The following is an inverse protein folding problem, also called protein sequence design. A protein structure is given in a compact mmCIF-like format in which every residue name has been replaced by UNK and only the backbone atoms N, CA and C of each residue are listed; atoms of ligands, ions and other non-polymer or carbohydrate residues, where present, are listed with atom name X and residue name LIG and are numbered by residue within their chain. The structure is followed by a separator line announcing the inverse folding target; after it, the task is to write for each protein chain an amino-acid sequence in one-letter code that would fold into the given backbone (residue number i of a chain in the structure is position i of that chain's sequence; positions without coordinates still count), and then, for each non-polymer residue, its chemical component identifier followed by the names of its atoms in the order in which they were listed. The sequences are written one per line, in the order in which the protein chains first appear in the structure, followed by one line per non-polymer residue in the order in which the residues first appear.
data_IF_896502780918
#
_entry.id   IF_896502780918
#
_cell.length_a   1.000
_cell.length_b   1.000
_cell.length_c   1.000
_cell.angle_alpha   90.00
_cell.angle_beta   90.00
_cell.angle_gamma   90.00
#
_symmetry.space_group_name_H-M   'P 1'
#
loop_
_entity.id
_entity.type
_entity.pdbx_description
1 polymer ?
#
# COMPACT_ATOMS: atom_id res chain seq x y z
N UNK A 1 -19.65 -13.84 1.21
CA UNK A 1 -19.62 -13.88 2.62
C UNK A 1 -18.69 -12.84 3.12
N UNK A 2 -18.39 -12.48 3.90
CA UNK A 2 -17.60 -11.50 4.35
C UNK A 2 -16.63 -12.30 5.46
N UNK A 3 -15.67 -12.13 4.75
CA UNK A 3 -14.12 -12.89 5.43
C UNK A 3 -13.47 -11.35 6.22
N UNK A 4 -14.04 -11.25 7.75
CA UNK A 4 -12.98 -10.90 8.47
C UNK A 4 -11.90 -10.97 8.99
N UNK A 5 -10.61 -10.09 9.47
CA UNK A 5 -9.24 -10.07 9.86
C UNK A 5 -9.90 -11.49 11.12
N UNK A 6 -10.52 -11.07 12.26
CA UNK A 6 -10.54 -12.48 13.31
C UNK A 6 -11.34 -13.05 12.43
N UNK A 7 -11.95 -13.53 12.11
CA UNK A 7 -12.99 -14.41 11.67
C UNK A 7 -12.20 -15.30 10.77
N UNK A 8 -11.28 -14.60 10.09
CA UNK A 8 -10.28 -15.43 9.17
C UNK A 8 -9.02 -16.16 10.41
N UNK A 9 -8.45 -15.61 11.10
CA UNK A 9 -7.52 -16.02 12.32
C UNK A 9 -7.81 -16.74 12.86
N UNK A 10 -9.11 -16.63 13.11
CA UNK A 10 -9.75 -17.46 14.70
C UNK A 10 -9.71 -19.15 13.53
N UNK A 11 -9.71 -19.60 12.63
CA UNK A 11 -10.50 -20.49 11.48
C UNK A 11 -9.30 -21.84 12.03
N UNK A 12 -9.25 -22.95 12.41
CA UNK A 12 -8.61 -23.70 12.54
C UNK A 12 -8.25 -24.26 11.02
N UNK A 13 -7.23 -25.03 10.64
CA UNK A 13 -6.57 -25.72 10.03
C UNK A 13 -7.25 -25.73 8.98
N UNK A 14 -8.22 -27.10 9.31
CA UNK A 14 -9.05 -27.68 8.73
C UNK A 14 -10.16 -26.78 7.53
N UNK A 15 -11.00 -26.07 8.51
CA UNK A 15 -11.33 -24.34 7.89
C UNK A 15 -10.86 -23.83 7.35
N UNK A 16 -9.51 -23.17 7.94
CA UNK A 16 -9.24 -22.28 6.88
C UNK A 16 -8.55 -23.36 5.42
N UNK A 17 -8.46 -24.28 5.49
CA UNK A 17 -8.29 -24.84 3.87
C UNK A 17 -9.32 -24.97 3.41
N UNK A 18 -10.08 -25.30 3.93
CA UNK A 18 -11.62 -25.50 3.19
C UNK A 18 -12.03 -23.91 2.88
N UNK A 19 -12.15 -23.43 3.40
CA UNK A 19 -12.12 -21.47 3.12
C UNK A 19 -11.23 -21.61 1.35
N UNK A 20 -10.17 -21.59 2.20
CA UNK A 20 -9.14 -21.00 0.89
C UNK A 20 -9.66 -21.85 -0.47
N UNK A 21 -9.74 -23.22 -0.14
CA UNK A 21 -10.23 -23.84 -1.43
C UNK A 21 -11.28 -23.67 -2.27
N UNK A 22 -12.43 -23.17 -1.61
CA UNK A 22 -13.20 -22.16 -2.10
C UNK A 22 -13.09 -20.79 -2.72
N UNK A 23 -12.23 -20.75 -2.02
CA UNK A 23 -12.28 -19.08 -2.72
C UNK A 23 -11.10 -19.42 -4.69
N UNK A 24 -10.58 -20.34 -4.00
CA UNK A 24 -9.67 -20.55 -5.45
C UNK A 24 -10.41 -20.98 -6.11
N UNK A 25 -11.66 -21.72 -6.57
CA UNK A 25 -12.55 -22.21 -6.66
C UNK A 25 -13.37 -21.00 -7.28
N UNK A 26 -13.54 -20.01 -6.97
CA UNK A 26 -14.86 -18.69 -6.91
C UNK A 26 -13.87 -17.85 -8.18
N UNK A 27 -12.14 -17.71 -7.70
CA UNK A 27 -11.62 -17.07 -8.40
C UNK A 27 -10.36 -17.33 -9.46
N UNK A 28 -10.96 -18.68 -9.67
CA UNK A 28 -9.63 -19.57 -10.85
C UNK A 28 -8.58 -19.49 -10.23
N UNK A 29 -8.33 -19.22 -9.64
CA UNK A 29 -6.79 -18.80 -8.58
C UNK A 29 -6.17 -20.56 -8.66
N UNK A 30 -5.26 -21.12 -8.17
CA UNK A 30 -4.59 -21.99 -7.49
C UNK A 30 -4.20 -21.56 -6.47
N UNK A 31 -4.97 -22.37 -5.33
CA UNK A 31 -3.99 -22.27 -3.92
C UNK A 31 -2.62 -22.97 -3.78
N UNK A 32 -1.78 -21.83 -3.61
CA UNK A 32 -0.75 -22.34 -2.97
C UNK A 32 -0.19 -23.34 -1.58
N UNK A 33 -0.22 -21.91 -0.80
CA UNK A 33 -0.29 -22.51 0.57
C UNK A 33 -1.35 -21.58 1.38
N UNK A 34 -0.89 -22.10 2.74
CA UNK A 34 -1.67 -21.63 4.13
C UNK A 34 -0.56 -21.67 4.92
N UNK A 35 -0.15 -20.47 5.45
CA UNK A 35 0.99 -20.45 5.96
C UNK A 35 1.08 -20.32 7.71
N UNK A 36 1.81 -21.14 8.54
CA UNK A 36 0.91 -21.22 10.39
C UNK A 36 0.66 -19.73 10.83
N UNK A 37 0.93 -18.26 9.99
CA UNK A 37 0.91 -16.81 10.78
C UNK A 37 -0.75 -16.56 9.79
N UNK A 38 -1.07 -17.40 9.46
CA UNK A 38 -2.64 -17.43 8.75
C UNK A 38 -2.56 -16.16 7.46
N UNK A 39 -1.74 -16.36 6.71
CA UNK A 39 -1.01 -15.56 5.19
C UNK A 39 -1.26 -16.82 4.22
N UNK A 40 -2.72 -16.70 3.61
CA UNK A 40 -3.10 -17.65 2.65
C UNK A 40 -2.39 -17.08 1.12
N UNK A 41 -1.85 -18.07 0.39
CA UNK A 41 -1.11 -17.73 -0.84
C UNK A 41 -1.90 -18.68 -2.21
N UNK A 42 -2.10 -17.28 -3.21
CA UNK A 42 -2.96 -18.25 -4.50
C UNK A 42 -2.47 -17.67 -5.41
N UNK A 43 -2.00 -18.37 -6.66
CA UNK A 43 -1.22 -18.24 -7.85
C UNK A 43 -2.61 -18.02 -8.99
N UNK A 44 -2.24 -17.04 -10.11
CA UNK A 44 -3.34 -17.28 -11.19
C UNK A 44 -2.51 -16.64 -12.58
N UNK A 45 -2.13 -17.24 -13.31
CA UNK A 45 -1.46 -16.64 -14.91
C UNK A 45 0.17 -16.00 -14.76
N UNK A 46 0.59 -16.75 -13.53
CA UNK A 46 1.89 -16.38 -12.98
C UNK A 46 2.16 -15.07 -11.92
N UNK A 47 0.68 -14.93 -11.79
CA UNK A 47 0.79 -13.69 -10.70
C UNK A 47 0.35 -14.26 -8.91
N UNK A 48 1.13 -13.83 -8.00
CA UNK A 48 1.19 -14.49 -6.76
C UNK A 48 -0.18 -13.75 -5.92
N UNK A 49 -1.04 -14.03 -5.65
CA UNK A 49 -1.85 -13.16 -4.66
C UNK A 49 -1.68 -13.86 -3.38
N UNK A 50 -2.27 -12.72 -2.61
CA UNK A 50 -2.05 -13.10 -1.09
C UNK A 50 -3.76 -12.92 -0.59
N UNK A 51 -4.53 -13.43 0.57
CA UNK A 51 -5.88 -13.11 0.89
C UNK A 51 -5.43 -12.20 2.24
N UNK A 52 -6.69 -10.96 1.34
CA UNK A 52 -6.49 -9.68 2.61
C UNK A 52 -8.17 -9.82 2.97
N UNK A 53 -8.19 -10.14 4.09
CA UNK A 53 -9.77 -10.15 5.11
C UNK A 53 -10.29 -8.65 5.04
N UNK A 54 -11.54 -8.54 4.88
CA UNK A 54 -12.41 -7.35 4.66
C UNK A 54 -12.60 -6.83 5.80
N UNK A 55 -14.09 -6.41 5.53
CA UNK A 55 -14.82 -5.98 6.65
C UNK A 55 -15.35 -4.44 6.70
N UNK A 56 -15.79 -3.92 8.13
CA UNK A 56 -15.33 -2.72 8.91
C UNK A 56 -13.93 -2.81 9.74
N UNK A 57 -13.02 -1.60 8.86
CA UNK A 57 -11.61 -1.82 9.00
C UNK A 57 -11.12 -0.46 9.07
N UNK A 58 -10.42 -0.38 10.18
CA UNK A 58 -9.80 0.76 10.18
C UNK A 58 -8.34 1.47 9.65
N UNK A 59 -8.43 2.59 8.85
CA UNK A 59 -7.70 3.31 7.71
C UNK A 59 -7.39 4.44 8.42
N UNK A 60 -6.60 5.23 7.99
CA UNK A 60 -5.86 6.50 7.79
C UNK A 60 -5.13 6.32 9.68
N UNK A 61 -4.35 7.60 9.59
CA UNK A 61 -3.14 7.85 10.57
C UNK A 61 -3.90 9.01 11.64
N UNK A 62 -3.81 8.52 12.95
CA UNK A 62 -4.29 9.11 13.91
C UNK A 62 -3.03 10.28 14.68
N UNK A 63 -3.41 11.30 14.30
CA UNK A 63 -1.87 12.45 14.32
C UNK A 63 -1.76 12.56 15.52
N UNK A 64 -3.13 12.85 16.82
CA UNK A 64 -2.63 12.67 18.22
C UNK A 64 -1.51 12.06 18.55
N UNK A 65 -1.60 10.57 18.32
CA UNK A 65 -0.22 9.59 18.27
C UNK A 65 0.82 10.09 17.63
N UNK A 66 1.29 10.91 16.59
CA UNK A 66 2.52 11.20 16.24
C UNK A 66 2.98 12.00 17.29
N UNK A 67 4.22 11.07 17.72
CA UNK A 67 5.55 11.29 18.17
C UNK A 67 6.65 11.38 17.65
N UNK A 68 7.40 12.10 16.57
CA UNK A 68 8.35 12.22 15.76
C UNK A 68 9.73 12.07 16.85
N UNK A 69 10.76 11.01 16.50
CA UNK A 69 11.78 10.74 17.36
C UNK A 69 12.36 12.25 16.98
N UNK A 70 13.90 12.62 17.82
CA UNK A 70 14.46 13.93 18.12
C UNK A 70 15.39 13.34 16.53
N UNK A 71 15.69 12.30 16.10
CA UNK A 71 16.17 11.78 14.86
C UNK A 71 14.88 12.40 13.50
N UNK A 72 13.90 12.17 13.33
CA UNK A 72 12.98 12.40 12.46
C UNK A 72 12.84 13.94 12.90
N UNK A 73 12.88 14.70 13.88
CA UNK A 73 12.62 15.80 13.86
C UNK A 73 13.89 16.64 13.00
N UNK A 74 15.28 16.27 13.61
CA UNK A 74 16.26 16.49 13.08
C UNK A 74 16.32 16.84 11.04
N UNK A 75 16.26 15.94 11.21
CA UNK A 75 16.48 15.28 9.60
C UNK A 75 14.97 15.64 8.68
N UNK A 76 13.79 16.26 9.18
CA UNK A 76 13.06 17.37 9.02
C UNK A 76 12.79 18.75 9.20
N UNK A 77 13.89 19.09 10.50
CA UNK A 77 13.93 20.27 10.84
C UNK A 77 15.09 21.01 8.92
N UNK A 78 16.08 19.96 8.70
CA UNK A 78 17.11 20.45 7.18
C UNK A 78 16.23 20.91 6.27
N UNK A 79 14.94 19.87 5.94
CA UNK A 79 14.12 19.93 4.48
C UNK A 79 13.09 20.90 5.13
N UNK A 80 12.84 21.70 5.86
CA UNK A 80 11.77 22.43 6.18
C UNK A 80 12.00 23.89 6.03
N UNK A 81 13.74 24.20 6.50
CA UNK A 81 14.74 25.00 6.10
C UNK A 81 14.62 25.47 4.60
N UNK A 82 15.40 24.45 4.24
CA UNK A 82 15.68 24.67 2.73
C UNK A 82 14.53 24.81 1.77
N UNK A 83 13.28 23.82 2.10
CA UNK A 83 11.71 23.68 1.12
C UNK A 83 10.63 24.45 1.39
N UNK A 84 11.46 26.04 2.68
CA UNK A 84 10.04 26.08 3.01
C UNK A 84 8.78 25.62 3.77
N UNK A 85 8.57 24.25 4.22
CA UNK A 85 8.12 23.83 4.55
C UNK A 85 7.56 24.06 6.01
N UNK A 86 6.00 23.99 6.23
CA UNK A 86 5.16 23.97 7.48
C UNK A 86 5.86 23.06 8.59
N UNK A 87 5.17 23.51 9.80
CA UNK A 87 5.08 22.26 11.21
C UNK A 87 5.47 21.36 10.60
N UNK A 88 6.26 19.90 11.31
CA UNK A 88 6.31 18.74 10.75
C UNK A 88 4.93 18.28 11.04
N UNK A 89 3.98 18.12 12.19
CA UNK A 89 2.95 17.73 12.18
C UNK A 89 1.71 18.45 11.49
N UNK A 90 2.01 20.20 11.12
CA UNK A 90 0.65 20.19 9.93
C UNK A 90 1.68 19.69 8.52
N UNK A 91 2.85 19.37 7.78
CA UNK A 91 3.41 18.43 6.89
C UNK A 91 3.00 16.93 6.96
N UNK A 92 2.72 16.20 8.26
CA UNK A 92 2.25 14.86 8.21
C UNK A 92 1.02 14.68 7.86
N UNK A 93 0.36 15.55 8.13
CA UNK A 93 -1.03 15.74 8.29
C UNK A 93 -1.64 16.13 7.41
N UNK A 94 -1.13 16.31 6.26
CA UNK A 94 -1.47 17.52 4.54
C UNK A 94 -1.12 16.20 4.10
N UNK A 95 -0.12 15.15 4.43
CA UNK A 95 0.35 14.18 3.36
C UNK A 95 -0.04 12.43 3.90
N UNK A 96 -1.21 12.33 4.91
CA UNK A 96 -1.48 11.36 5.23
C UNK A 96 -3.28 11.59 5.50
N UNK A 97 -3.70 10.70 5.43
CA UNK A 97 -5.08 10.67 5.39
C UNK A 97 -5.26 9.97 6.95
N UNK A 98 -6.41 10.75 7.45
CA UNK A 98 -7.26 10.73 8.38
C UNK A 98 -7.47 9.73 8.70
N UNK A 99 -7.27 9.07 10.43
CA UNK A 99 -7.77 8.41 10.73
C UNK A 99 -9.17 7.33 10.56
N UNK A 100 -10.03 6.91 10.38
CA UNK A 100 -11.29 6.51 9.79
C UNK A 100 -11.68 4.98 10.02
N UNK A 101 -12.76 4.55 9.81
CA UNK A 101 -14.00 2.77 9.66
C UNK A 101 -14.05 3.43 8.45
N UNK A 102 -13.72 2.05 7.53
CA UNK A 102 -14.57 2.29 6.14
C UNK A 102 -14.59 0.61 6.39
N UNK A 103 -15.63 0.14 4.72
CA UNK A 103 -16.02 -0.72 4.42
C UNK A 103 -15.64 -1.09 3.15
N UNK A 104 -14.44 -2.44 3.57
CA UNK A 104 -13.57 -2.85 2.43
C UNK A 104 -14.01 -4.57 2.27
N UNK A 105 -14.52 -4.92 0.73
CA UNK A 105 -14.41 -6.48 1.09
C UNK A 105 -12.94 -7.34 1.01
N UNK A 106 -13.15 -8.93 1.04
CA UNK A 106 -12.13 -9.69 0.68
C UNK A 106 -11.69 -9.50 -0.25
N UNK A 107 -10.34 -9.41 -0.10
CA UNK A 107 -9.78 -9.08 -1.56
C UNK A 107 -8.93 -10.63 -1.66
N UNK A 108 -8.55 -10.74 -3.11
CA UNK A 108 -6.83 -11.38 -3.57
C UNK A 108 -6.19 -10.49 -3.86
N UNK A 109 -5.10 -10.02 -3.06
CA UNK A 109 -4.20 -8.86 -3.45
C UNK A 109 -2.91 -8.96 -3.98
N UNK A 110 -2.52 -9.02 -5.40
CA UNK A 110 -1.23 -9.23 -5.58
C UNK A 110 -0.34 -9.44 -4.79
N UNK A 111 0.28 -10.08 -4.79
CA UNK A 111 1.82 -9.51 -3.39
C UNK A 111 3.03 -8.65 -3.93
N UNK A 112 3.09 -8.84 -5.04
CA UNK A 112 4.12 -7.62 -5.82
C UNK A 112 3.16 -6.50 -6.43
N UNK A 113 3.83 -5.34 -6.78
CA UNK A 113 3.34 -4.79 -7.76
C UNK A 113 3.90 -4.92 -8.87
N UNK A 114 3.43 -4.63 -10.17
CA UNK A 114 4.00 -4.58 -11.52
C UNK A 114 4.21 -2.79 -11.96
N UNK A 115 4.63 -3.01 -12.52
CA UNK A 115 5.09 -1.52 -13.67
C UNK A 115 3.29 -1.54 -14.79
N UNK A 116 3.02 -0.63 -14.95
CA UNK A 116 1.70 -0.30 -15.84
C UNK A 116 2.38 -0.73 -17.04
N UNK A 117 1.39 -1.70 -17.77
CA UNK A 117 1.88 -2.06 -19.21
C UNK A 117 0.99 -1.41 -20.21
N UNK A 118 -0.10 -0.06 -19.65
CA UNK A 118 -0.61 0.68 -20.38
C UNK A 118 -0.15 2.46 -19.92
N UNK A 119 0.75 2.84 -21.15
CA UNK A 119 -0.02 4.50 -21.13
C UNK A 119 -0.72 5.03 -20.56
N UNK A 120 -2.05 4.75 -20.83
CA UNK A 120 -3.30 5.44 -20.61
C UNK A 120 -4.14 4.76 -19.47
N UNK A 121 -4.65 5.38 -18.35
CA UNK A 121 -5.24 5.04 -16.77
C UNK A 121 -6.53 3.90 -17.35
N UNK A 122 -7.51 4.34 -18.37
CA UNK A 122 -8.68 3.54 -19.05
C UNK A 122 -8.10 2.40 -20.05
N UNK A 123 -6.97 2.69 -20.72
CA UNK A 123 -6.38 1.06 -21.09
C UNK A 123 -6.41 -0.30 -20.04
N UNK A 124 -5.34 0.58 -19.05
CA UNK A 124 -4.91 -0.43 -17.97
C UNK A 124 -6.20 -1.03 -17.14
N UNK A 125 -7.31 -0.30 -16.64
CA UNK A 125 -8.07 -0.41 -16.66
C UNK A 125 -9.30 -1.34 -17.06
N UNK A 126 -9.31 -1.41 -18.03
CA UNK A 126 -9.84 -2.44 -19.19
C UNK A 126 -9.47 -3.83 -19.30
N UNK A 127 -7.86 -3.28 -19.45
CA UNK A 127 -7.08 -4.83 -19.59
C UNK A 127 -7.32 -5.48 -18.38
N UNK A 128 -7.09 -4.90 -17.31
CA UNK A 128 -7.70 -5.57 -16.25
C UNK A 128 -8.97 -6.56 -15.58
N UNK A 129 -9.48 -5.22 -16.19
CA UNK A 129 -11.22 -6.04 -16.28
C UNK A 129 -11.16 -7.33 -16.96
N UNK A 130 -10.43 -6.90 -18.38
CA UNK A 130 -10.47 -7.97 -19.81
C UNK A 130 -10.25 -9.76 -18.87
N UNK A 131 -8.81 -9.73 -17.57
CA UNK A 131 -7.96 -10.70 -17.15
C UNK A 131 -9.24 -10.77 -15.81
N UNK A 132 -9.95 -10.01 -15.40
CA UNK A 132 -10.98 -10.33 -14.05
C UNK A 132 -9.98 -10.09 -13.27
N UNK A 133 -9.64 -9.04 -13.09
CA UNK A 133 -9.04 -8.29 -11.60
C UNK A 133 -9.26 -6.78 -12.18
N UNK A 134 -8.70 -5.91 -11.08
CA UNK A 134 -9.13 -4.56 -11.37
C UNK A 134 -7.80 -3.79 -10.63
N UNK A 135 -7.86 -2.24 -10.65
CA UNK A 135 -6.93 -1.70 -9.48
C UNK A 135 -7.69 -1.86 -8.05
N UNK A 136 -7.27 -1.47 -6.88
CA UNK A 136 -7.67 -1.18 -5.61
C UNK A 136 -8.24 -0.10 -5.39
N UNK A 137 -9.21 0.48 -4.45
CA UNK A 137 -10.09 1.85 -4.01
C UNK A 137 -8.78 2.14 -3.06
N UNK A 138 -8.62 3.13 -2.87
CA UNK A 138 -7.53 3.90 -2.35
C UNK A 138 -7.75 3.16 -0.80
N UNK A 139 -8.72 3.22 -0.33
CA UNK A 139 -9.35 2.17 0.74
C UNK A 139 -8.72 1.08 1.16
N UNK A 140 -8.83 0.57 0.43
CA UNK A 140 -8.70 -0.64 -0.07
C UNK A 140 -6.63 -1.48 -0.38
N UNK A 141 -6.38 -0.24 -1.74
CA UNK A 141 -5.03 -0.13 -1.20
C UNK A 141 -4.13 0.05 0.26
N UNK A 142 -4.80 1.04 0.99
CA UNK A 142 -4.05 1.53 2.12
C UNK A 142 -4.54 0.37 3.37
N UNK A 143 -5.94 -0.05 3.66
CA UNK A 143 -5.98 -1.45 4.20
C UNK A 143 -5.00 -2.94 4.39
N UNK A 144 -4.88 -2.76 2.80
CA UNK A 144 -3.41 -4.31 2.29
C UNK A 144 -2.42 -3.57 2.68
N UNK A 145 -1.95 -2.10 2.38
CA UNK A 145 -0.63 -1.78 3.08
C UNK A 145 -0.87 -1.73 4.83
N UNK A 146 -1.26 -0.95 5.48
CA UNK A 146 -1.46 -1.08 6.72
C UNK A 146 -1.23 -2.57 7.60
N UNK A 147 -2.18 -3.26 6.88
CA UNK A 147 -2.38 -4.99 7.54
C UNK A 147 -2.56 -4.78 8.86
N UNK A 148 -3.87 -4.09 9.67
CA UNK A 148 -3.89 -3.50 10.63
C UNK A 148 -3.07 -2.98 11.73
N UNK A 149 -2.06 -2.52 11.74
CA UNK A 149 -0.53 -1.27 11.85
C UNK A 149 -2.11 -0.36 11.97
N UNK A 150 -2.03 0.60 13.43
CA UNK A 150 -2.36 2.13 13.44
C UNK A 150 -1.19 2.91 13.76
N UNK A 151 0.02 2.55 13.30
CA UNK A 151 1.15 3.15 13.46
C UNK A 151 1.83 3.90 11.64
N UNK A 152 2.61 5.06 12.10
CA UNK A 152 2.71 5.91 10.89
C UNK A 152 3.47 4.70 9.46
N UNK A 153 3.98 4.18 9.64
CA UNK A 153 4.63 2.35 8.58
C UNK A 153 3.96 1.38 9.46
N UNK A 154 4.07 0.57 8.52
CA UNK A 154 3.32 -0.94 8.96
C UNK A 154 4.68 -1.67 10.06
N UNK A 155 5.35 -1.06 10.55
CA UNK A 155 6.21 -1.67 11.63
C UNK A 155 6.36 -0.95 12.49
N UNK A 156 5.81 0.00 12.59
CA UNK A 156 5.61 1.08 13.51
C UNK A 156 5.85 2.56 13.46
N UNK A 157 6.15 3.46 14.34
CA UNK A 157 6.45 5.02 14.17
C UNK A 157 7.73 5.47 13.52
N UNK A 158 8.61 4.69 14.18
CA UNK A 158 10.31 4.77 13.33
C UNK A 158 10.53 4.82 12.24
N UNK A 159 11.46 5.42 11.61
CA UNK A 159 11.93 5.05 10.60
C UNK A 159 13.49 5.65 10.38
N UNK A 160 14.77 4.67 9.58
CA UNK A 160 16.04 5.38 10.04
C UNK A 160 16.06 6.48 9.37
N UNK A 161 17.41 7.48 9.86
CA UNK A 161 17.53 8.43 9.87
C UNK A 161 19.16 9.24 9.26
N UNK A 162 19.46 8.13 8.58
CA UNK A 162 20.88 8.08 8.23
C UNK A 162 21.10 7.32 6.72
N UNK A 163 20.08 6.65 6.20
CA UNK A 163 19.65 6.29 5.23
C UNK A 163 18.57 6.26 4.24
N UNK A 164 18.48 6.48 2.82
CA UNK A 164 17.33 6.38 2.33
C UNK A 164 16.57 4.54 2.46
N UNK A 165 14.94 4.52 1.64
CA UNK A 165 14.70 3.19 2.00
C UNK A 165 15.33 2.30 0.40
N UNK A 166 15.48 3.03 -0.24
CA UNK A 166 16.16 1.79 -1.67
C UNK A 166 17.97 1.17 -0.82
N UNK A 167 18.25 2.11 -0.02
CA UNK A 167 19.53 1.21 0.84
C UNK A 167 19.24 0.09 1.18
N UNK A 168 17.82 -0.14 1.59
CA UNK A 168 17.58 -1.37 2.38
C UNK A 168 17.23 -2.47 1.20
N UNK A 169 17.52 -3.80 2.04
CA UNK A 169 17.27 -4.90 1.31
C UNK A 169 15.43 -4.78 1.38
N UNK A 170 14.22 -4.40 0.22
CA UNK A 170 13.24 -4.77 0.09
C UNK A 170 12.43 -6.12 0.23
N UNK A 171 13.57 -7.29 -0.22
CA UNK A 171 13.47 -8.72 0.15
C UNK A 171 12.51 -9.10 1.43
N UNK A 172 12.71 -8.75 2.46
CA UNK A 172 12.77 -8.71 3.32
C UNK A 172 12.21 -8.89 4.70
N UNK A 173 10.98 -8.25 3.94
CA UNK A 173 9.59 -6.98 4.72
C UNK A 173 8.30 -7.21 4.07
N UNK A 174 8.11 -8.59 4.36
CA UNK A 174 6.42 -8.46 3.85
C UNK A 174 5.29 -8.08 4.84
N UNK A 175 4.46 -7.67 4.60
CA UNK A 175 3.57 -7.24 6.21
C UNK A 175 2.87 -8.44 6.25
N UNK A 176 1.82 -7.99 7.06
CA UNK A 176 0.99 -9.20 8.10
C UNK A 176 -0.21 -9.73 7.39
N UNK A 177 -0.15 -9.49 5.86
CA UNK A 177 -0.50 -10.46 4.96
C UNK A 177 -0.07 -10.76 3.68
N UNK A 178 1.00 -11.08 4.16
CA UNK A 178 1.98 -11.31 3.35
C UNK A 178 2.55 -10.51 1.81
N UNK A 179 2.01 -9.16 2.10
CA UNK A 179 2.18 -8.18 0.37
C UNK A 179 3.90 -7.49 0.90
N UNK A 180 4.16 -7.40 -0.03
CA UNK A 180 6.04 -6.63 -0.60
C UNK A 180 4.89 -5.29 -1.45
N UNK A 181 4.58 -4.57 -0.62
CA UNK A 181 4.02 -3.25 -0.26
C UNK A 181 4.60 -2.15 0.26
N UNK A 182 4.55 -1.02 -0.61
CA UNK A 182 4.95 0.14 0.37
C UNK A 182 6.32 -0.08 0.53
N UNK A 183 7.58 -0.23 -0.80
CA UNK A 183 9.13 -0.46 -0.17
C UNK A 183 9.91 0.09 -0.72
N UNK A 184 9.31 0.95 -1.97
CA UNK A 184 9.94 1.78 -3.05
C UNK A 184 9.35 2.70 -3.48
N UNK A 185 9.62 4.17 -2.60
CA UNK A 185 8.88 5.26 -2.96
C UNK A 185 8.77 5.65 -5.07
N UNK A 186 9.89 5.26 -5.41
CA UNK A 186 9.49 5.35 -6.98
C UNK A 186 8.45 4.47 -7.55
N UNK A 187 7.98 3.13 -6.88
CA UNK A 187 7.07 2.22 -7.17
C UNK A 187 5.98 2.55 -6.93
N UNK A 188 5.53 4.07 -7.13
CA UNK A 188 4.27 4.44 -6.80
C UNK A 188 3.16 3.81 -7.88
N UNK A 189 2.14 3.70 -6.70
CA UNK A 189 1.02 2.74 -6.91
C UNK A 189 -0.39 3.11 -7.14
N UNK A 190 -0.75 2.97 -8.74
CA UNK A 190 -2.23 3.59 -9.16
C UNK A 190 -3.50 3.28 -8.34
N UNK A 191 -4.50 3.71 -8.10
CA UNK A 191 -5.63 3.46 -7.70
C UNK A 191 -7.04 3.50 -8.40
N UNK A 192 -8.16 2.76 -7.97
CA UNK A 192 -9.29 3.51 -9.08
C UNK A 192 -9.42 4.66 -8.97
N UNK A 193 -9.03 5.50 -8.65
CA UNK A 193 -8.72 7.13 -8.49
C UNK A 193 -7.42 7.74 -9.09
N UNK A 194 -7.58 8.58 -10.63
CA UNK A 194 -6.69 8.92 -10.69
C UNK A 194 -6.17 10.02 -9.99
N UNK A 195 -7.00 10.38 -8.90
CA UNK A 195 -5.86 11.76 -8.48
C UNK A 195 -5.39 10.78 -7.08
N UNK A 196 -5.21 9.91 -6.84
CA UNK A 196 -5.19 9.05 -5.78
C UNK A 196 -3.83 7.77 -6.13
N UNK A 197 -2.38 8.47 -5.78
CA UNK A 197 -1.55 7.20 -6.13
C UNK A 197 -0.93 6.83 -4.51
N UNK A 198 -0.85 5.73 -4.55
CA UNK A 198 0.17 5.31 -2.94
C UNK A 198 1.26 4.88 -2.66
N UNK A 199 1.84 4.33 -1.85
CA UNK A 199 2.98 3.77 -1.43
C UNK A 199 4.46 4.27 -2.14
N UNK A 200 4.21 5.90 -2.39
CA UNK A 200 5.38 6.36 -3.07
C UNK A 200 4.95 7.75 -3.92
N UNK A 201 5.63 8.77 -3.95
CA UNK A 201 5.93 10.08 -4.72
C UNK A 201 6.45 9.92 -6.23
N UNK A 202 6.93 8.91 -6.54
CA UNK A 202 7.82 8.84 -7.95
C UNK A 202 9.33 9.03 -7.22
N UNK A 203 9.82 8.86 -6.32
CA UNK A 203 11.31 9.09 -5.50
C UNK A 203 11.27 10.85 -5.47
N UNK A 204 10.62 11.75 -5.81
CA UNK A 204 10.47 13.31 -5.74
C UNK A 204 11.38 13.46 -4.37
N UNK A 205 10.99 12.93 -3.35
CA UNK A 205 11.50 13.60 -1.93
C UNK A 205 13.41 12.80 -1.56
N UNK A 206 13.07 12.12 -2.90
CA UNK A 206 14.61 11.00 -2.55
C UNK A 206 15.58 11.83 -3.89
N UNK A 207 15.39 11.88 -5.31
CA UNK A 207 15.92 12.67 -6.30
C UNK A 207 16.66 13.72 -5.79
N UNK A 208 16.03 14.65 -5.11
CA UNK A 208 16.48 16.08 -4.54
C UNK A 208 17.31 16.14 -3.00
N UNK A 209 17.64 15.29 -2.41
CA UNK A 209 18.04 14.99 -1.49
C UNK A 209 17.16 15.44 -0.36
N UNK A 210 15.86 15.22 -0.23
CA UNK A 210 15.12 16.39 0.44
C UNK A 210 15.12 15.68 2.22
N UNK A 211 16.11 15.09 2.01
CA UNK A 211 16.10 14.28 3.98
C UNK A 211 15.51 12.87 4.49
N UNK A 212 16.19 12.20 5.16
CA UNK A 212 15.57 10.65 4.94
C UNK A 212 14.50 10.67 5.37
N UNK A 213 13.54 11.30 6.46
CA UNK A 213 12.28 11.25 7.24
C UNK A 213 11.53 11.92 6.11
N UNK A 214 12.04 12.13 5.19
CA UNK A 214 10.44 12.74 4.22
C UNK A 214 10.51 11.71 2.91
N UNK A 215 11.65 11.32 2.75
CA UNK A 215 11.77 9.66 2.12
C UNK A 215 11.09 8.67 2.04
N UNK A 216 11.85 8.34 3.20
CA UNK A 216 10.43 7.33 4.42
C UNK A 216 9.05 7.61 4.61
N UNK A 217 8.56 8.90 4.51
CA UNK A 217 7.27 9.31 4.65
C UNK A 217 6.44 8.91 3.71
N UNK A 218 6.92 9.05 2.29
CA UNK A 218 6.28 8.20 1.15
C UNK A 218 6.05 6.93 1.31
N UNK A 219 6.75 6.28 1.96
CA UNK A 219 5.79 4.34 2.31
C UNK A 219 5.39 4.58 3.37
N UNK A 220 4.45 5.24 4.20
CA UNK A 220 3.45 5.39 5.17
C UNK A 220 2.32 4.57 4.69
N UNK A 221 1.71 4.16 5.61
CA UNK A 221 0.49 3.28 5.29
C UNK A 221 -0.41 4.09 4.80
N UNK A 222 -0.68 5.47 5.03
CA UNK A 222 -1.80 6.38 4.88
C UNK A 222 -1.02 7.31 4.23
N UNK A 223 0.15 7.58 3.92
CA UNK A 223 0.37 8.41 2.48
C UNK A 223 -0.05 9.07 1.71
N UNK A 224 -0.27 9.66 1.56
CA UNK A 224 -1.53 10.26 0.14
C UNK A 224 -1.11 12.11 0.23
N UNK A 225 -0.13 12.38 -0.60
CA UNK A 225 -0.13 13.84 -1.29
C UNK A 225 -0.81 14.12 -2.55
N UNK A 226 -1.44 15.35 -2.12
CA UNK A 226 -2.72 15.68 -3.03
C UNK A 226 -1.91 16.15 -4.30
N UNK A 227 -0.69 17.32 -3.93
CA UNK A 227 0.09 17.73 -4.81
C UNK A 227 0.52 16.75 -5.87
N UNK A 228 1.01 15.69 -5.11
CA UNK A 228 1.83 14.50 -6.59
C UNK A 228 0.45 14.15 -7.30
N UNK A 229 -0.81 13.71 -6.42
CA UNK A 229 -1.77 13.49 -7.47
C UNK A 229 -2.16 13.93 -7.90
N UNK A 230 -2.76 15.02 -7.90
CA UNK A 230 -3.02 16.30 -8.83
C UNK A 230 -2.18 16.27 -10.45
N UNK A 231 -0.74 16.04 -10.42
CA UNK A 231 -0.25 16.03 -11.39
C UNK A 231 -0.02 15.22 -11.94
N UNK A 232 -0.25 13.32 -11.28
CA UNK A 232 -0.79 12.57 -12.40
C UNK A 232 -1.34 12.46 -12.81
N UNK A 233 -2.71 13.09 -12.41
CA UNK A 233 -4.21 13.09 -12.88
C UNK A 233 -4.10 14.06 -14.57
N UNK A 234 -3.63 15.18 -14.13
CA UNK A 234 -3.31 16.47 -15.13
C UNK A 234 -2.69 15.91 -16.12
N UNK A 235 -1.26 15.26 -16.08
CA UNK A 235 -0.21 15.06 -17.05
C UNK A 235 0.61 13.36 -16.78
N UNK A 236 -0.02 12.51 -17.52
CA UNK A 236 0.21 11.27 -17.35
C UNK A 236 1.76 10.89 -18.03
N UNK A 237 2.08 12.16 -18.60
CA UNK A 237 3.34 11.74 -19.25
C UNK A 237 4.67 12.23 -18.18
N UNK A 238 4.04 13.00 -17.30
CA UNK A 238 5.11 13.46 -16.04
C UNK A 238 5.55 12.33 -15.30
N UNK A 239 4.35 11.76 -15.45
CA UNK A 239 4.63 10.22 -14.65
C UNK A 239 5.16 8.71 -15.67
N UNK A 240 5.54 9.07 -16.64
CA UNK A 240 5.81 7.96 -17.63
C UNK A 240 6.76 7.09 -17.72
N UNK A 241 7.50 7.31 -16.22
CA UNK A 241 8.75 6.72 -15.94
C UNK A 241 8.05 6.26 -14.97
N UNK A 242 7.10 4.69 -15.10
CA UNK A 242 6.34 3.38 -14.58
C UNK A 242 5.83 3.59 -12.92
N UNK A 243 4.56 4.46 -13.62
CA UNK A 243 3.74 3.69 -12.83
C UNK A 243 3.65 2.20 -12.20
N UNK A 244 3.39 1.73 -11.23
CA UNK A 244 2.95 0.10 -10.46
C UNK A 244 1.48 0.31 -10.72
N UNK A 245 1.14 -0.89 -10.10
CA UNK A 245 -0.46 -1.30 -10.36
C UNK A 245 0.18 -2.65 -9.29
N UNK A 246 -1.03 -2.67 -8.43
CA UNK A 246 -1.37 -3.85 -7.82
C UNK A 246 -2.86 -4.96 -8.00
N UNK A 247 -3.00 -5.69 -9.14
CA UNK A 247 -4.25 -6.07 -9.35
C UNK A 247 -4.93 -7.28 -7.89
N UNK A 248 -6.11 -6.86 -7.66
CA UNK A 248 -6.83 -7.34 -6.86
C UNK A 248 -8.09 -7.94 -7.66
N UNK A 249 -8.54 -9.21 -6.92
CA UNK A 249 -9.57 -9.99 -6.94
C UNK A 249 -10.81 -9.89 -6.06
N UNK A 250 -11.67 -9.43 -6.11
CA UNK A 250 -12.92 -10.16 -5.34
C UNK A 250 -13.21 -11.10 -4.81
N UNK A 251 -13.07 -11.06 -3.49
CA UNK A 251 -13.56 -12.82 -2.79
C UNK A 251 -14.83 -12.43 -2.60
N UNK A 252 -15.82 -13.86 -2.74
CA UNK A 252 -17.35 -13.74 -2.16
C UNK A 252 -18.15 -13.60 -1.04
#
# INVERSE_FOLDING_TARGET
MTIDLPGWRSLDDSAAHGLATRIAEDTGCGLVEIRPDRVALFERDGTLFALVPGGEVTVGYDMAAFRPTPGQLASYADSAEEYSLPDIREFVASVTTRRRTVRVPALLVAVEARESEEDDFEAESAALAAAGTRLPTPDEWEWACGAGASTLFRWGEDCPVDTYPLNLSADDWPNAFGLRIGLDPYDAERTTDKAVVCGGDGGGMICGGSGFFLGWLCLATSYRDPSFGELVAEDPEIAHDSYFIRPVIRVG
#
